data_IF_577253281289
#
_entry.id   IF_577253281289
#
_cell.length_a   1.000
_cell.length_b   1.000
_cell.length_c   1.000
_cell.angle_alpha   90.00
_cell.angle_beta   90.00
_cell.angle_gamma   90.00
#
_symmetry.space_group_name_H-M   'P 1'
#
loop_
_entity.id
_entity.type
_entity.pdbx_description
1 polymer ?
#
# COMPACT_ATOMS: atom_id res chain seq x y z
N UNK A 1 -2.46 -10.34 14.29
CA UNK A 1 -1.60 -9.40 14.05
C UNK A 1 -0.85 -10.15 12.39
N UNK A 2 -0.96 -9.75 11.35
CA UNK A 2 0.17 -9.96 10.12
C UNK A 2 1.11 -9.30 10.41
N UNK A 3 2.30 -10.00 9.99
CA UNK A 3 3.50 -9.39 9.78
C UNK A 3 3.91 -8.91 8.95
N UNK A 4 4.76 -7.39 9.18
CA UNK A 4 4.80 -6.63 7.59
C UNK A 4 6.08 -7.68 6.71
N UNK A 5 5.68 -7.27 5.49
CA UNK A 5 6.39 -7.56 4.61
C UNK A 5 5.97 -6.82 3.36
N UNK A 6 7.15 -6.70 2.17
CA UNK A 6 7.08 -5.59 0.93
C UNK A 6 6.00 -6.60 0.30
N UNK A 7 6.10 -8.20 -0.22
CA UNK A 7 4.98 -8.38 -0.84
C UNK A 7 3.71 -8.01 0.05
N UNK A 8 3.41 -8.52 1.05
CA UNK A 8 1.85 -7.82 1.90
C UNK A 8 1.46 -6.75 1.10
N UNK A 9 2.46 -5.61 1.31
CA UNK A 9 2.06 -4.52 1.16
C UNK A 9 1.83 -3.83 -0.61
N UNK A 10 2.12 -4.73 -1.00
CA UNK A 10 2.59 -4.72 -2.91
C UNK A 10 0.85 -4.96 -3.17
N UNK A 11 0.26 -6.33 -2.54
CA UNK A 11 -0.56 -7.27 -2.53
C UNK A 11 -2.05 -6.24 -2.19
N UNK A 12 -1.67 -5.74 -0.95
CA UNK A 12 -2.49 -4.54 -0.38
C UNK A 12 -2.84 -3.72 -1.34
N UNK A 13 -1.77 -2.58 -2.06
CA UNK A 13 -1.94 -2.12 -2.93
C UNK A 13 -2.62 -2.56 -4.19
N UNK A 14 -2.10 -3.08 -4.86
CA UNK A 14 -2.93 -4.19 -6.29
C UNK A 14 -4.48 -4.06 -5.77
N UNK A 15 -4.56 -4.57 -4.85
CA UNK A 15 -6.59 -4.72 -4.03
C UNK A 15 -6.95 -3.18 -3.85
N UNK A 16 -5.95 -2.56 -3.25
CA UNK A 16 -6.70 -0.54 -3.05
C UNK A 16 -7.80 -0.32 -4.35
N UNK A 17 -9.24 0.10 -3.40
CA UNK A 17 -10.03 0.69 -4.14
C UNK A 17 -10.29 2.23 -3.48
N UNK A 18 -10.96 2.94 -4.63
CA UNK A 18 -11.45 3.93 -3.64
C UNK A 18 -12.81 3.67 -2.86
N UNK A 19 -12.77 2.18 -2.52
CA UNK A 19 -14.11 2.49 -1.37
C UNK A 19 -13.52 2.97 -0.15
N UNK A 20 -14.29 3.66 0.76
CA UNK A 20 -14.14 4.15 1.97
C UNK A 20 -13.56 2.91 2.94
N UNK A 21 -14.15 1.76 3.03
CA UNK A 21 -13.35 0.65 3.75
C UNK A 21 -11.99 -0.12 3.61
N UNK A 22 -11.97 0.24 1.78
CA UNK A 22 -10.50 -0.39 1.26
C UNK A 22 -9.80 0.68 1.51
N UNK A 23 -9.28 1.95 1.65
CA UNK A 23 -8.51 2.93 1.73
C UNK A 23 -8.31 2.81 3.52
N UNK A 24 -9.81 2.80 4.18
CA UNK A 24 -9.45 2.98 5.76
C UNK A 24 -8.86 1.64 6.37
N UNK A 25 -8.98 0.29 5.89
CA UNK A 25 -8.17 -0.34 6.13
C UNK A 25 -6.95 -0.83 6.45
N UNK A 26 -6.50 -0.65 5.00
CA UNK A 26 -5.11 -0.11 4.22
C UNK A 26 -4.28 0.88 5.42
N UNK A 27 -5.14 2.25 5.54
CA UNK A 27 -4.38 3.38 6.46
C UNK A 27 -4.02 2.82 7.50
N UNK A 28 -5.00 1.99 8.42
CA UNK A 28 -4.60 1.62 9.95
C UNK A 28 -3.72 0.42 9.30
N UNK A 29 -3.70 -0.25 8.95
CA UNK A 29 -2.53 -1.30 8.79
C UNK A 29 -1.24 -0.52 8.64
N UNK A 30 -0.87 1.03 8.18
CA UNK A 30 -0.40 1.36 7.76
C UNK A 30 0.55 1.53 9.02
N UNK A 31 -0.22 2.84 9.74
CA UNK A 31 -0.21 3.33 11.29
C UNK A 31 0.60 2.66 12.01
N UNK A 32 -0.37 0.51 12.11
CA UNK A 32 0.00 0.02 12.63
C UNK A 32 1.67 -0.62 12.59
N UNK A 33 2.19 -0.64 11.64
CA UNK A 33 3.52 -0.97 10.75
C UNK A 33 3.95 0.34 10.51
N UNK A 34 4.21 1.44 11.20
CA UNK A 34 4.39 2.68 10.65
C UNK A 34 6.41 2.36 11.57
N UNK A 35 6.60 1.39 12.02
CA UNK A 35 8.26 1.29 12.20
C UNK A 35 8.88 1.02 10.97
N UNK A 36 8.53 0.73 9.98
CA UNK A 36 8.53 0.50 8.30
C UNK A 36 8.49 1.59 7.69
N UNK A 37 8.34 2.58 8.16
CA UNK A 37 7.67 4.11 7.16
C UNK A 37 8.19 4.02 6.16
N UNK A 38 10.20 4.08 6.33
CA UNK A 38 10.80 4.28 4.98
C UNK A 38 10.79 3.17 3.77
N UNK A 39 10.67 2.21 4.16
CA UNK A 39 10.00 0.75 3.07
C UNK A 39 8.54 0.91 2.79
N UNK A 40 7.88 1.44 3.74
CA UNK A 40 6.85 1.72 2.97
C UNK A 40 6.19 2.73 1.80
N UNK A 41 7.01 3.74 1.92
CA UNK A 41 7.00 4.69 1.36
C UNK A 41 7.17 4.53 0.00
N UNK A 42 8.65 3.42 -0.17
CA UNK A 42 9.57 3.15 -1.06
C UNK A 42 8.70 2.48 -2.23
N UNK A 43 8.13 1.01 -1.45
CA UNK A 43 7.19 0.24 -1.87
C UNK A 43 6.06 0.88 -2.57
N UNK A 44 5.57 2.14 -2.20
CA UNK A 44 4.38 2.78 -2.20
C UNK A 44 4.13 3.77 -3.61
N UNK A 45 6.07 3.97 -3.72
CA UNK A 45 6.35 5.20 -4.66
C UNK A 45 6.50 4.14 -6.14
N UNK A 46 7.14 3.13 -5.83
CA UNK A 46 7.47 2.13 -6.89
C UNK A 46 6.22 1.34 -7.28
N UNK A 47 5.04 1.33 -6.89
CA UNK A 47 3.53 0.79 -7.14
C UNK A 47 2.92 1.73 -7.89
N UNK A 48 2.75 2.88 -7.36
CA UNK A 48 2.45 4.60 -7.73
C UNK A 48 2.84 4.43 -9.34
N UNK A 49 4.20 4.57 -9.25
CA UNK A 49 4.66 4.62 -10.94
C UNK A 49 4.19 3.29 -11.94
N UNK A 50 4.72 1.81 -11.58
CA UNK A 50 3.89 0.95 -12.35
C UNK A 50 2.35 1.32 -12.82
N UNK A 51 1.86 2.04 -11.67
CA UNK A 51 0.22 2.24 -11.83
C UNK A 51 0.07 3.13 -12.96
N UNK A 52 0.73 4.28 -12.78
CA UNK A 52 0.51 5.22 -13.70
C UNK A 52 0.69 4.76 -15.65
N UNK A 53 1.12 3.96 -15.54
CA UNK A 53 1.73 3.30 -16.85
C UNK A 53 0.11 2.50 -17.00
N UNK A 54 -0.45 1.95 -16.29
CA UNK A 54 -1.62 1.13 -16.66
C UNK A 54 -2.71 2.05 -15.78
N UNK A 55 -3.04 2.86 -15.41
CA UNK A 55 -4.55 4.08 -15.05
C UNK A 55 -3.65 5.24 -15.95
N UNK A 56 -3.85 5.72 -16.62
CA UNK A 56 -3.71 6.49 -17.15
C UNK A 56 -4.23 7.88 -16.22
N UNK A 57 -3.11 8.72 -15.75
CA UNK A 57 -3.36 9.56 -15.05
C UNK A 57 -2.61 10.99 -14.94
#
# INVERSE_FOLDING_TARGET
MSAFSEAALEKKLSELSNSQQSVQTLSLWLIHHRKHSKTIVTVWFNELRKGKADRGL
#
